data_IF_381821456617
#
_entry.id   IF_381821456617
#
_cell.length_a   1.000
_cell.length_b   1.000
_cell.length_c   1.000
_cell.angle_alpha   90.00
_cell.angle_beta   90.00
_cell.angle_gamma   90.00
#
_symmetry.space_group_name_H-M   'P 1'
#
loop_
_entity.id
_entity.type
_entity.pdbx_description
1 polymer ?
#
# COMPACT_ATOMS: atom_id res chain seq x y z
N UNK A 1 4.35 -11.00 -3.48
CA UNK A 1 5.41 -10.10 -4.16
C UNK A 1 4.66 -8.33 -3.34
N UNK A 2 5.35 -7.87 -3.38
CA UNK A 2 5.76 -6.66 -2.65
C UNK A 2 5.53 -5.77 -3.62
N UNK A 3 4.72 -4.31 -3.36
CA UNK A 3 5.15 -3.18 -4.04
C UNK A 3 5.11 -1.46 -3.28
N UNK A 4 5.72 -0.81 -3.74
CA UNK A 4 5.73 0.20 -3.06
C UNK A 4 5.22 1.49 -4.11
N UNK A 5 4.58 2.53 -3.55
CA UNK A 5 3.58 3.70 -3.87
C UNK A 5 3.89 4.80 -3.14
N UNK A 6 4.26 5.45 -4.20
CA UNK A 6 4.69 7.20 -3.81
C UNK A 6 3.39 7.87 -2.87
N UNK A 7 3.44 8.57 -2.40
CA UNK A 7 2.51 9.01 -1.24
C UNK A 7 2.53 10.66 -2.30
N UNK A 8 0.89 10.89 -2.62
CA UNK A 8 0.55 12.18 -3.31
C UNK A 8 -0.34 13.11 -1.77
N UNK A 9 0.43 14.13 -2.07
CA UNK A 9 -0.24 15.02 -1.17
C UNK A 9 -0.60 16.50 -1.97
N UNK A 10 -2.18 17.35 -2.23
CA UNK A 10 -2.35 18.44 -2.54
C UNK A 10 -1.81 18.15 -3.95
N UNK A 11 -1.28 17.61 -4.94
CA UNK A 11 -1.61 17.60 -6.43
C UNK A 11 0.23 17.35 -6.64
N UNK A 12 1.24 17.40 -5.84
CA UNK A 12 2.33 16.77 -5.54
C UNK A 12 2.65 15.45 -5.01
N UNK A 13 3.68 15.46 -5.58
CA UNK A 13 4.36 13.76 -4.98
C UNK A 13 5.08 14.46 -4.04
N UNK A 14 4.62 13.96 -2.40
CA UNK A 14 4.98 14.16 -1.29
C UNK A 14 6.99 13.30 -1.38
N UNK A 15 7.57 14.27 -1.38
CA UNK A 15 9.09 13.64 -1.74
C UNK A 15 9.68 13.14 0.04
N UNK A 16 9.84 11.75 -0.37
CA UNK A 16 10.67 10.81 1.06
C UNK A 16 9.32 10.33 1.31
N UNK A 17 7.92 10.69 1.01
CA UNK A 17 6.65 10.28 2.07
C UNK A 17 6.74 8.68 0.67
N UNK A 18 6.46 7.06 1.26
CA UNK A 18 5.96 6.70 0.14
C UNK A 18 5.08 5.45 1.36
N UNK A 19 4.29 4.83 0.67
CA UNK A 19 3.78 3.44 1.44
C UNK A 19 3.54 2.34 0.87
N UNK A 20 3.81 1.06 1.23
CA UNK A 20 4.07 -0.25 0.53
C UNK A 20 2.63 -1.21 0.61
N UNK A 21 2.36 -1.57 0.57
CA UNK A 21 0.88 -2.47 -0.03
C UNK A 21 1.77 -3.70 -0.06
N UNK A 22 1.25 -5.18 0.54
CA UNK A 22 1.64 -6.48 0.51
C UNK A 22 0.67 -7.73 0.76
N UNK A 23 0.56 -8.26 -0.19
CA UNK A 23 -0.38 -9.61 -0.88
C UNK A 23 -0.07 -10.56 0.84
N UNK A 24 -0.47 -10.75 1.49
CA UNK A 24 -0.89 -11.81 2.33
C UNK A 24 -0.89 -13.55 1.41
N UNK A 25 0.38 -14.11 1.97
CA UNK A 25 0.40 -15.74 1.35
C UNK A 25 -0.61 -16.09 0.99
N UNK A 26 -1.70 -16.10 1.62
CA UNK A 26 -3.37 -16.90 1.39
C UNK A 26 -4.15 -16.16 0.68
N UNK A 27 -3.41 -14.88 0.08
CA UNK A 27 -4.53 -13.76 -0.96
C UNK A 27 -5.80 -13.45 -0.57
N UNK A 28 -5.61 -13.24 0.97
CA UNK A 28 -7.23 -12.67 1.51
C UNK A 28 -7.18 -11.57 1.87
N UNK A 29 -5.88 -11.09 2.18
CA UNK A 29 -5.59 -9.49 3.07
C UNK A 29 -4.67 -9.21 2.40
N UNK A 30 -4.65 -7.73 2.41
CA UNK A 30 -3.63 -6.47 1.73
C UNK A 30 -2.94 -5.71 3.06
N UNK A 31 -1.76 -6.01 3.22
CA UNK A 31 -1.32 -5.66 4.56
C UNK A 31 -0.60 -4.15 4.24
N UNK A 32 -0.80 -2.97 4.88
CA UNK A 32 0.05 -1.77 4.08
C UNK A 32 0.39 -0.98 5.69
N UNK A 33 0.96 0.11 4.59
CA UNK A 33 1.28 1.10 6.14
C UNK A 33 2.37 2.03 5.32
N UNK A 34 2.48 3.60 5.41
CA UNK A 34 3.37 4.58 5.39
C UNK A 34 4.86 3.65 5.63
N UNK A 35 6.08 3.97 5.13
CA UNK A 35 7.13 3.94 4.83
C UNK A 35 8.08 5.13 4.58
N UNK A 36 9.46 5.39 4.87
CA UNK A 36 10.65 6.02 5.13
C UNK A 36 11.03 5.81 3.28
N UNK A 37 10.86 4.62 2.79
CA UNK A 37 11.06 4.33 0.87
C UNK A 37 12.44 3.85 1.41
N UNK A 38 13.60 3.59 2.43
CA UNK A 38 14.78 3.66 2.62
C UNK A 38 14.72 1.63 2.49
N UNK A 39 14.03 0.70 2.94
CA UNK A 39 13.71 -0.60 3.49
C UNK A 39 12.82 -1.04 2.79
N UNK A 40 12.69 -2.22 2.83
CA UNK A 40 11.06 -2.78 2.49
C UNK A 40 10.81 -3.77 3.48
N UNK A 41 9.50 -3.35 3.90
CA UNK A 41 8.98 -3.96 5.27
C UNK A 41 8.40 -5.01 4.91
N UNK A 42 9.06 -6.07 6.21
CA UNK A 42 8.07 -7.29 6.60
C UNK A 42 6.40 -7.15 6.89
N UNK A 43 6.18 -8.39 6.34
CA UNK A 43 4.92 -8.52 6.87
C UNK A 43 3.94 -7.94 8.72
N UNK A 44 5.19 -7.84 9.22
CA UNK A 44 4.51 -7.63 10.81
C UNK A 44 4.74 -6.12 10.90
N UNK A 45 5.47 -5.29 10.31
CA UNK A 45 6.04 -4.04 9.97
C UNK A 45 4.51 -3.43 9.48
N UNK A 46 3.47 -4.15 8.88
CA UNK A 46 2.00 -3.47 8.42
C UNK A 46 1.14 -3.56 8.66
N UNK A 47 0.40 -3.10 10.06
CA UNK A 47 -0.32 -3.13 10.75
C UNK A 47 -1.57 -3.18 10.09
N UNK A 48 -1.97 -2.28 9.22
CA UNK A 48 -3.25 -2.11 8.34
C UNK A 48 -3.71 -2.93 7.61
N UNK A 49 -5.12 -3.50 7.56
CA UNK A 49 -5.17 -4.62 6.82
C UNK A 49 -6.31 -4.39 5.90
N UNK A 50 -6.47 -4.56 4.82
CA UNK A 50 -7.94 -4.52 3.95
C UNK A 50 -8.18 -6.00 3.40
N UNK A 51 -9.47 -6.78 3.69
CA UNK A 51 -9.76 -7.95 3.45
C UNK A 51 -9.72 -7.46 2.07
N UNK A 52 -9.54 -8.82 0.87
CA UNK A 52 -9.91 -8.62 -0.58
C UNK A 52 -11.04 -8.97 -0.62
N UNK A 53 -12.02 -9.07 -0.05
CA UNK A 53 -13.62 -9.41 -0.31
C UNK A 53 -14.04 -8.22 0.19
N UNK A 54 -13.65 -7.52 0.62
CA UNK A 54 -14.54 -6.19 1.03
C UNK A 54 -13.76 -5.06 0.04
N UNK A 55 -13.23 -5.49 -0.93
CA UNK A 55 -12.68 -4.41 -2.01
C UNK A 55 -13.69 -4.32 -2.92
N UNK A 56 -14.46 -3.55 -3.66
CA UNK A 56 -15.46 -3.24 -4.19
C UNK A 56 -15.27 -2.81 -5.64
N UNK A 57 -14.01 -2.07 -5.87
CA UNK A 57 -13.72 -1.95 -7.40
C UNK A 57 -12.57 -0.99 -7.68
N UNK A 58 -11.70 -1.45 -8.76
CA UNK A 58 -10.56 -0.73 -8.58
C UNK A 58 -10.35 0.51 -9.66
N UNK A 59 -10.26 1.57 -9.68
CA UNK A 59 -10.76 2.99 -10.02
C UNK A 59 -9.65 2.94 -10.75
N UNK A 60 -8.89 3.89 -11.82
CA UNK A 60 -7.78 4.10 -12.13
C UNK A 60 -8.00 5.93 -12.76
N UNK A 61 -7.23 6.57 -13.30
CA UNK A 61 -6.95 7.92 -14.04
C UNK A 61 -8.19 8.66 -13.20
N UNK A 62 -9.05 8.96 -14.31
CA UNK A 62 -10.00 9.88 -14.11
C UNK A 62 -11.30 9.73 -13.57
N UNK A 63 -11.66 8.61 -13.31
CA UNK A 63 -12.91 7.72 -13.13
C UNK A 63 -13.49 8.18 -11.36
#
# INVERSE_FOLDING_TARGET
MSTRFSMYSRGARAKDKCWYARLSPNFKVIHYDDCDGKTIPTLEELPNKVSVIDIKQLLEGKE
#
